data_IF_785340470608
#
_entry.id   IF_785340470608
#
_cell.length_a   1.000
_cell.length_b   1.000
_cell.length_c   1.000
_cell.angle_alpha   90.00
_cell.angle_beta   90.00
_cell.angle_gamma   90.00
#
_symmetry.space_group_name_H-M   'P 1'
#
loop_
_entity.id
_entity.type
_entity.pdbx_description
1 polymer ?
#
# COMPACT_ATOMS: atom_id res chain seq x y z
N UNK A 1 22.84 -10.56 -1.80
CA UNK A 1 22.89 -9.91 -1.04
C UNK A 1 22.33 -10.60 0.23
N UNK A 2 22.63 -10.31 0.89
CA UNK A 2 21.96 -10.73 2.43
C UNK A 2 21.88 -9.38 3.15
N UNK A 3 20.49 -9.20 3.13
CA UNK A 3 19.50 -8.13 3.99
C UNK A 3 18.78 -8.54 5.34
N UNK A 4 19.34 -8.25 6.37
CA UNK A 4 19.58 -8.54 7.44
C UNK A 4 18.03 -8.76 7.76
N UNK A 5 17.44 -9.11 8.90
CA UNK A 5 16.23 -9.33 9.36
C UNK A 5 15.69 -7.92 9.99
N UNK A 6 16.54 -7.16 10.55
CA UNK A 6 16.40 -5.76 11.19
C UNK A 6 16.24 -4.70 9.77
N UNK A 7 17.25 -4.69 9.62
CA UNK A 7 16.90 -3.80 7.77
C UNK A 7 15.20 -3.78 6.99
N UNK A 8 15.41 -5.29 6.99
CA UNK A 8 13.75 -5.66 6.32
C UNK A 8 12.29 -5.06 7.41
N UNK A 9 13.04 -5.30 8.65
CA UNK A 9 11.91 -4.40 9.96
C UNK A 9 11.59 -3.10 9.71
N UNK A 10 13.14 -2.50 9.78
CA UNK A 10 13.27 -0.96 9.50
C UNK A 10 12.78 -0.22 8.47
N UNK A 11 12.97 -1.41 7.57
CA UNK A 11 12.34 -0.93 6.14
C UNK A 11 11.13 -0.76 5.59
N UNK A 12 10.11 -2.21 6.33
CA UNK A 12 8.96 -2.22 6.60
C UNK A 12 8.08 -0.95 7.07
N UNK A 13 8.96 -0.50 8.36
CA UNK A 13 7.93 0.39 9.10
C UNK A 13 8.12 1.81 8.35
N UNK A 14 9.20 1.70 7.77
CA UNK A 14 9.43 3.15 6.96
C UNK A 14 8.35 2.85 6.07
N UNK A 15 8.32 2.20 5.16
CA UNK A 15 7.40 2.41 4.37
C UNK A 15 6.16 2.79 4.50
N UNK A 16 5.93 2.06 6.04
CA UNK A 16 4.34 3.00 6.81
C UNK A 16 4.33 4.30 7.21
N UNK A 17 5.27 4.83 7.53
CA UNK A 17 5.14 6.25 7.60
C UNK A 17 5.52 6.98 6.79
N UNK A 18 6.30 6.47 5.38
CA UNK A 18 6.03 7.34 4.42
C UNK A 18 5.28 7.20 3.70
N UNK A 19 4.02 6.25 3.62
CA UNK A 19 2.66 6.42 3.31
C UNK A 19 1.88 7.19 3.54
N UNK A 20 2.13 6.91 5.41
CA UNK A 20 1.11 7.72 5.77
C UNK A 20 1.49 9.64 5.96
N UNK A 21 2.86 9.38 5.60
CA UNK A 21 3.03 10.96 5.15
C UNK A 21 2.94 11.65 3.67
N UNK A 22 2.52 10.45 2.68
CA UNK A 22 2.41 10.91 1.37
C UNK A 22 3.25 10.94 0.51
N UNK A 23 4.25 10.49 0.84
CA UNK A 23 5.97 10.00 0.26
C UNK A 23 5.35 9.12 -0.45
N UNK A 24 4.87 8.67 -1.53
CA UNK A 24 4.43 7.69 -2.14
C UNK A 24 5.73 6.56 -2.70
N UNK A 25 6.49 7.74 -3.43
CA UNK A 25 7.63 6.82 -3.77
C UNK A 25 8.91 6.39 -2.92
N UNK A 26 8.83 7.12 -1.62
CA UNK A 26 9.79 6.45 -0.72
C UNK A 26 9.13 5.15 -0.21
N UNK A 27 8.01 5.23 0.63
CA UNK A 27 6.97 4.03 0.62
C UNK A 27 7.48 2.94 -0.28
N UNK A 28 7.46 3.14 -1.62
CA UNK A 28 6.92 1.72 -2.68
C UNK A 28 8.64 1.46 -2.17
N UNK A 29 10.01 2.46 -2.65
CA UNK A 29 11.01 2.19 -2.60
C UNK A 29 11.63 1.17 -1.34
N UNK A 30 11.15 1.38 -0.36
CA UNK A 30 11.13 1.41 1.24
C UNK A 30 10.82 -0.37 0.99
N UNK A 31 9.95 -0.78 0.61
CA UNK A 31 8.21 -1.37 0.70
C UNK A 31 9.56 -2.79 -0.62
N UNK A 32 10.07 -2.50 -1.64
CA UNK A 32 10.63 -3.17 -2.37
C UNK A 32 12.00 -4.24 -2.19
N UNK A 33 12.87 -3.23 -0.72
CA UNK A 33 13.60 -3.95 -0.26
C UNK A 33 13.32 -5.48 0.78
N UNK A 34 12.01 -5.14 0.92
CA UNK A 34 11.61 -6.08 1.61
C UNK A 34 10.76 -6.96 0.71
N UNK A 35 10.16 -6.79 -0.03
CA UNK A 35 9.51 -7.56 -1.24
C UNK A 35 10.56 -8.42 -2.38
N UNK A 36 11.53 -7.51 -2.67
CA UNK A 36 12.22 -8.42 -3.63
C UNK A 36 12.94 -10.18 -2.99
N UNK A 37 13.12 -9.89 -1.24
CA UNK A 37 13.46 -11.32 -0.79
C UNK A 37 12.39 -12.06 -0.54
N UNK A 38 11.14 -11.97 -0.39
CA UNK A 38 9.82 -12.64 0.18
C UNK A 38 9.64 -13.56 -0.33
N UNK A 39 9.34 -14.55 0.56
CA UNK A 39 8.22 -15.89 -0.01
C UNK A 39 6.96 -15.71 -0.30
N UNK A 40 5.97 -15.96 -0.88
CA UNK A 40 4.68 -15.82 -0.68
C UNK A 40 4.20 -16.77 1.07
N UNK A 41 3.09 -16.00 1.73
CA UNK A 41 2.58 -15.65 0.22
C UNK A 41 2.69 -13.73 1.15
N UNK A 42 3.47 -13.54 1.69
CA UNK A 42 3.94 -12.57 1.82
C UNK A 42 4.50 -11.55 0.52
N UNK A 43 5.01 -12.16 -0.62
CA UNK A 43 5.62 -11.67 -1.59
C UNK A 43 4.40 -11.12 -2.23
N UNK A 44 3.02 -11.62 -2.30
CA UNK A 44 1.75 -10.97 -2.99
C UNK A 44 1.06 -9.69 -2.08
N UNK A 45 1.33 -9.80 -0.79
CA UNK A 45 0.86 -8.73 0.06
C UNK A 45 1.84 -7.74 -0.33
N UNK A 46 2.77 -8.16 -0.16
CA UNK A 46 3.96 -6.68 -0.22
C UNK A 46 4.01 -6.15 -1.64
N UNK A 47 3.40 -7.09 -2.33
CA UNK A 47 3.59 -5.86 -3.90
C UNK A 47 2.18 -5.74 -4.14
N UNK A 48 1.25 -6.03 -2.96
CA UNK A 48 -0.12 -5.07 -3.32
C UNK A 48 -0.04 -3.69 -2.62
N UNK A 49 0.80 -3.62 -1.81
CA UNK A 49 1.08 -2.37 -1.03
C UNK A 49 2.02 -1.44 -1.93
N UNK A 50 3.08 -2.09 -2.25
CA UNK A 50 3.88 -1.50 -3.43
C UNK A 50 2.96 -0.82 -4.71
N UNK A 51 2.24 -1.27 -4.99
CA UNK A 51 1.32 -1.45 -6.11
C UNK A 51 -0.10 -0.15 -5.89
N UNK A 52 -0.21 -0.29 -4.82
CA UNK A 52 -1.48 0.81 -4.05
C UNK A 52 -0.28 1.71 -3.56
N UNK A 53 0.69 2.19 -3.16
CA UNK A 53 1.48 2.98 -3.37
C UNK A 53 2.25 4.16 -4.78
N UNK A 54 2.43 3.00 -5.59
CA UNK A 54 2.74 3.61 -6.77
C UNK A 54 1.32 4.20 -7.48
N UNK A 55 0.42 3.54 -7.44
CA UNK A 55 -1.15 4.14 -8.21
C UNK A 55 -1.34 5.60 -7.00
N UNK A 56 -0.95 6.11 -5.66
CA UNK A 56 -1.39 7.09 -5.29
C UNK A 56 -0.27 8.36 -6.03
N UNK A 57 1.15 7.66 -5.98
CA UNK A 57 2.78 8.11 -6.93
C UNK A 57 2.01 8.82 -8.19
N UNK A 58 1.55 7.62 -8.95
CA UNK A 58 0.83 8.37 -10.14
C UNK A 58 -0.23 8.94 -10.42
N UNK A 59 -1.24 9.14 -9.60
CA UNK A 59 -2.17 10.17 -9.10
C UNK A 59 -1.57 11.75 -8.75
N UNK A 60 -0.53 11.71 -7.88
CA UNK A 60 0.36 12.79 -7.78
C UNK A 60 0.74 13.42 -8.74
N UNK A 61 1.05 12.55 -9.90
CA UNK A 61 2.17 13.11 -11.18
C UNK A 61 0.99 13.31 -12.18
N UNK A 62 -0.44 13.19 -11.90
CA UNK A 62 -1.37 13.28 -12.56
C UNK A 62 -1.33 12.60 -13.58
N UNK A 63 -0.75 10.91 -13.56
CA UNK A 63 -0.74 9.78 -14.10
C UNK A 63 -1.97 9.32 -13.68
N UNK A 64 -3.32 9.62 -14.26
CA UNK A 64 -4.77 8.89 -14.14
C UNK A 64 -4.82 7.60 -14.73
N UNK A 65 -4.65 7.52 -15.60
CA UNK A 65 -4.59 5.84 -15.87
C UNK A 65 -3.75 4.70 -15.43
N UNK A 66 -2.38 5.92 -15.18
CA UNK A 66 -1.50 4.41 -14.56
C UNK A 66 -1.88 4.17 -12.69
N UNK A 67 -2.53 5.31 -12.23
CA UNK A 67 -3.05 5.28 -10.95
C UNK A 67 -4.56 4.68 -10.87
N UNK A 68 -5.50 4.30 -11.60
CA UNK A 68 -6.65 3.66 -12.05
C UNK A 68 -6.06 1.92 -11.85
N UNK A 69 -4.84 2.08 -12.67
CA UNK A 69 -4.28 0.82 -12.96
C UNK A 69 -3.49 -0.25 -12.09
N UNK A 70 -2.68 1.21 -11.34
CA UNK A 70 -2.43 0.71 -9.98
C UNK A 70 -3.19 0.13 -8.66
N UNK A 71 -3.94 0.99 -8.38
CA UNK A 71 -4.70 1.09 -7.64
C UNK A 71 -5.90 -0.75 -7.72
N UNK A 72 -6.20 -0.50 -8.89
CA UNK A 72 -6.89 -2.05 -8.93
C UNK A 72 -6.29 -3.21 -8.95
N UNK A 73 -4.98 -3.21 -8.61
CA UNK A 73 -4.31 -4.77 -9.43
C UNK A 73 -3.65 -4.51 -7.78
N UNK A 74 -3.23 -3.57 -7.10
CA UNK A 74 -2.95 -3.57 -6.03
C UNK A 74 -3.80 -4.12 -4.94
N UNK A 75 -5.20 -3.36 -5.05
CA UNK A 75 -6.34 -4.16 -4.40
C UNK A 75 -6.66 -5.46 -4.37
N UNK A 76 -6.46 -5.80 -5.62
CA UNK A 76 -7.04 -7.11 -6.05
C UNK A 76 -5.84 -8.13 -5.31
N UNK A 77 -4.54 -7.55 -4.92
CA UNK A 77 -3.94 -8.54 -4.20
C UNK A 77 -4.09 -8.56 -2.83
N UNK A 78 -4.69 -7.23 -2.32
CA UNK A 78 -4.83 -6.99 -1.15
C UNK A 78 -5.90 -7.63 -0.19
N UNK A 79 -7.53 -7.97 -1.28
CA UNK A 79 -8.38 -8.85 -0.82
C UNK A 79 -8.05 -10.55 -0.39
N UNK A 80 -6.82 -10.60 -0.89
CA UNK A 80 -6.84 -12.01 -0.74
C UNK A 80 -6.14 -12.19 0.88
N UNK A 81 -6.07 -11.29 1.69
CA UNK A 81 -5.73 -11.38 2.56
C UNK A 81 -6.72 -10.95 4.08
N UNK A 82 -6.81 -11.46 5.31
CA UNK A 82 -7.39 -10.85 6.10
C UNK A 82 -7.20 -9.45 6.64
N UNK A 83 -8.63 -9.16 7.40
CA UNK A 83 -8.54 -7.79 7.81
C UNK A 83 -7.34 -7.52 8.85
N UNK A 84 -6.43 -8.63 9.22
CA UNK A 84 -5.03 -8.17 10.21
C UNK A 84 -4.22 -8.66 8.83
N UNK A 85 -2.56 -8.56 8.74
CA UNK A 85 -1.64 -9.11 8.13
C UNK A 85 -0.47 -8.24 8.32
N UNK A 86 0.43 -9.13 8.55
CA UNK A 86 1.84 -8.23 8.93
C UNK A 86 1.39 -7.42 9.99
N UNK A 87 0.78 -7.50 11.00
CA UNK A 87 0.55 -6.30 11.69
C UNK A 87 0.19 -4.90 11.63
N UNK A 88 -0.42 -5.22 10.29
CA UNK A 88 -1.41 -4.09 9.57
C UNK A 88 -3.22 -4.31 9.49
N UNK A 89 -3.78 -3.19 10.01
CA UNK A 89 -4.90 -3.00 9.50
C UNK A 89 -4.92 -2.88 8.11
N UNK A 90 -5.78 -3.91 7.49
CA UNK A 90 -6.26 -3.68 6.33
C UNK A 90 -7.29 -3.20 5.38
N UNK A 91 -8.56 -3.25 6.28
CA UNK A 91 -9.67 -3.07 6.02
C UNK A 91 -9.74 -1.06 5.88
N UNK A 92 -9.02 -0.36 6.47
CA UNK A 92 -9.34 1.17 6.98
C UNK A 92 -8.51 1.61 4.96
N UNK A 93 -7.27 1.02 5.09
CA UNK A 93 -6.52 0.75 3.61
C UNK A 93 -7.32 0.62 2.79
N UNK A 94 -7.93 -0.48 2.58
CA UNK A 94 -8.64 -0.94 1.09
C UNK A 94 -9.84 -0.05 1.00
N UNK A 95 -10.92 -0.23 2.21
CA UNK A 95 -11.47 1.04 1.36
C UNK A 95 -11.57 1.87 1.39
N UNK A 96 -10.36 3.11 1.71
CA UNK A 96 -10.13 3.84 1.54
C UNK A 96 -9.57 3.89 -0.36
N UNK A 97 -8.77 3.05 -0.69
CA UNK A 97 -8.39 2.81 -1.64
C UNK A 97 -9.61 2.61 -2.65
N UNK A 98 -10.07 1.39 -1.85
CA UNK A 98 -11.87 1.47 -3.09
C UNK A 98 -12.18 2.68 -3.58
N UNK A 99 -12.46 3.66 -2.27
CA UNK A 99 -12.60 4.87 -2.71
C UNK A 99 -12.54 5.87 -3.69
N UNK A 100 -11.07 6.00 -3.40
CA UNK A 100 -10.11 6.68 -4.23
C UNK A 100 -10.14 5.87 -6.10
N UNK A 101 -10.12 4.53 -5.57
CA UNK A 101 -9.93 4.20 -7.13
C UNK A 101 -12.16 4.23 -7.64
N UNK A 102 -12.49 4.52 -7.09
CA UNK A 102 -14.15 4.82 -7.57
C UNK A 102 -14.40 5.81 -8.10
N UNK A 103 -13.62 7.19 -7.59
CA UNK A 103 -14.19 8.52 -7.72
C UNK A 103 -12.64 8.77 -8.78
N UNK A 104 -11.89 7.87 -9.08
CA UNK A 104 -10.97 8.51 -10.27
C UNK A 104 -11.37 7.27 -11.51
N UNK A 105 -12.46 6.46 -11.61
CA UNK A 105 -13.22 5.65 -12.71
C UNK A 105 -14.60 6.22 -12.82
N UNK A 106 -14.76 7.70 -12.09
CA UNK A 106 -16.21 8.74 -12.60
C UNK A 106 -17.22 7.63 -12.22
N UNK A 107 -17.35 6.84 -11.13
CA UNK A 107 -18.79 6.00 -10.72
C UNK A 107 -19.29 7.41 -10.21
N UNK A 108 -19.90 8.52 -10.35
CA UNK A 108 -20.16 9.59 -9.61
C UNK A 108 -20.18 9.80 -8.04
N UNK A 109 -18.84 9.28 -7.64
CA UNK A 109 -18.27 8.90 -6.42
C UNK A 109 -17.66 10.50 -5.89
N UNK A 110 -17.47 10.98 -5.31
CA UNK A 110 -17.35 12.55 -5.02
C UNK A 110 -15.47 11.86 -4.57
N UNK A 111 -14.38 12.58 -4.98
CA UNK A 111 -13.42 12.46 -4.89
C UNK A 111 -12.91 12.29 -2.66
N UNK A 112 -12.65 11.14 -2.46
CA UNK A 112 -12.21 11.74 -0.66
C UNK A 112 -11.58 12.80 -0.44
N UNK A 113 -11.55 13.06 1.23
CA UNK A 113 -10.97 14.59 1.10
C UNK A 113 -9.82 14.29 1.71
N UNK A 114 -9.03 12.75 2.01
CA UNK A 114 -7.85 12.33 2.59
C UNK A 114 -7.21 11.04 1.80
N UNK A 115 -5.82 10.69 1.41
CA UNK A 115 -5.57 9.63 1.02
C UNK A 115 -5.94 8.39 2.24
N UNK A 116 -5.81 7.19 1.98
CA UNK A 116 -6.10 6.01 2.59
C UNK A 116 -4.97 6.10 3.46
N UNK A 117 -4.63 5.96 4.76
CA UNK A 117 -3.72 5.79 5.95
C UNK A 117 -3.79 4.15 6.22
N UNK A 118 -2.48 3.79 6.18
CA UNK A 118 -2.06 2.36 6.91
C UNK A 118 -2.13 2.54 8.51
N UNK A 119 -2.88 2.06 9.41
CA UNK A 119 -2.54 1.48 10.76
C UNK A 119 -2.24 -0.06 11.19
N UNK A 120 -1.19 0.37 12.60
CA UNK A 120 -0.59 -0.82 12.26
C UNK A 120 -1.69 -1.42 13.56
N UNK A 121 -2.04 -2.72 13.88
CA UNK A 121 -2.24 -3.49 15.17
C UNK A 121 -1.87 -3.27 16.23
N UNK A 122 -2.41 -2.81 17.65
CA UNK A 122 -1.99 -2.99 18.40
C UNK A 122 -1.12 -4.09 18.89
N UNK A 123 0.22 -4.03 18.98
CA UNK A 123 0.63 -5.23 19.73
C UNK A 123 0.25 -5.37 20.79
N UNK A 124 -0.42 -6.15 21.57
CA UNK A 124 -0.37 -6.69 22.68
C UNK A 124 0.91 -6.88 23.16
N UNK A 125 1.30 -6.75 24.79
CA UNK A 125 2.22 -6.05 25.26
C UNK A 125 2.48 -7.59 25.88
#
# INVERSE_FOLDING_TARGET
MIIEEKEKADAFRRGIEQFNAREFWEAHESWEVVWLPAPEPDKTFLQGIIQVSAGFYHYQENNLVGAQSLLRRGLQKLEQFPNGYRGLRLEETRAGARAWLAALEGADAPKPAAFPRIHQTAVEK
#
